data_IF_843004820666
#
_entry.id   IF_843004820666
#
_cell.length_a   1.000
_cell.length_b   1.000
_cell.length_c   1.000
_cell.angle_alpha   90.00
_cell.angle_beta   90.00
_cell.angle_gamma   90.00
#
_symmetry.space_group_name_H-M   'P 1'
#
loop_
_entity.id
_entity.type
_entity.pdbx_description
1 polymer ?
#
# COMPACT_ATOMS: atom_id res chain seq x y z
N UNK A 1 20.09 5.01 6.70
CA UNK A 1 19.06 5.19 7.59
C UNK A 1 18.29 6.64 7.15
N UNK A 2 17.17 6.14 6.40
CA UNK A 2 16.57 7.65 5.95
C UNK A 2 15.78 8.51 7.61
N UNK A 3 15.75 9.92 6.28
CA UNK A 3 16.02 11.22 7.29
C UNK A 3 14.92 11.36 8.77
N UNK A 4 14.42 10.43 8.09
CA UNK A 4 12.83 10.29 9.07
C UNK A 4 12.90 8.93 10.28
N UNK A 5 14.05 8.57 10.31
CA UNK A 5 13.96 7.05 10.69
C UNK A 5 13.51 6.14 10.36
N UNK A 6 12.88 6.40 8.73
CA UNK A 6 11.91 5.30 8.13
C UNK A 6 12.16 5.63 6.36
N UNK A 7 11.77 3.99 6.15
CA UNK A 7 11.70 4.49 4.49
C UNK A 7 10.42 4.56 3.81
N UNK A 8 10.26 5.08 2.70
CA UNK A 8 11.02 4.90 1.43
C UNK A 8 11.52 6.23 1.71
N UNK A 9 13.06 6.72 1.36
CA UNK A 9 13.24 7.89 1.15
C UNK A 9 14.82 8.17 -0.25
N UNK A 10 14.62 9.04 -0.92
CA UNK A 10 15.62 9.66 -1.86
C UNK A 10 16.85 10.18 -1.49
N UNK A 11 18.09 10.19 -2.40
CA UNK A 11 19.00 11.54 -2.28
C UNK A 11 18.90 12.04 -3.76
N UNK A 12 19.11 13.40 -3.90
CA UNK A 12 18.80 13.93 -4.71
C UNK A 12 19.46 15.28 -5.03
N UNK A 13 20.20 15.78 -5.88
CA UNK A 13 20.71 17.16 -5.52
C UNK A 13 21.28 17.75 -3.94
N UNK A 14 22.26 16.68 -3.44
CA UNK A 14 22.58 16.49 -2.17
C UNK A 14 22.00 17.01 -0.92
N UNK A 15 20.77 16.51 -1.31
CA UNK A 15 19.16 16.27 -0.25
C UNK A 15 19.04 15.26 0.04
N UNK A 16 18.97 14.94 1.41
CA UNK A 16 17.94 13.78 1.62
C UNK A 16 16.68 13.70 1.95
N UNK A 17 15.65 13.29 1.09
CA UNK A 17 13.78 13.62 1.21
C UNK A 17 13.51 12.01 1.36
N UNK A 18 12.96 11.80 2.96
CA UNK A 18 12.36 11.06 3.13
C UNK A 18 10.78 11.14 3.06
N UNK A 19 9.88 10.02 2.95
CA UNK A 19 8.60 10.23 3.11
C UNK A 19 8.06 10.38 1.59
N UNK A 20 7.18 9.10 1.00
CA UNK A 20 6.89 8.94 -0.11
C UNK A 20 6.10 10.73 -0.53
N UNK A 21 5.25 11.22 -0.06
CA UNK A 21 4.34 12.13 -0.55
C UNK A 21 6.14 13.62 -0.47
N UNK A 22 6.07 13.35 0.15
CA UNK A 22 7.47 14.41 0.18
C UNK A 22 7.97 14.70 -0.79
N UNK A 23 8.63 12.98 -1.03
CA UNK A 23 9.40 12.58 -2.38
C UNK A 23 8.85 13.18 -3.15
N UNK A 24 7.26 12.57 -3.74
CA UNK A 24 6.84 12.73 -5.03
C UNK A 24 6.37 14.35 -5.39
N UNK A 25 6.66 15.02 -3.99
CA UNK A 25 6.67 16.48 -4.10
C UNK A 25 7.87 17.19 -4.47
N UNK A 26 8.81 17.00 -4.15
CA UNK A 26 10.44 17.28 -4.33
C UNK A 26 10.15 17.20 -5.71
N UNK A 27 10.14 16.15 -6.43
CA UNK A 27 10.55 15.61 -7.92
C UNK A 27 9.73 16.32 -8.74
N UNK A 28 8.42 16.37 -8.65
CA UNK A 28 7.31 17.37 -9.36
C UNK A 28 7.75 18.99 -9.26
N UNK A 29 8.41 18.95 -8.36
CA UNK A 29 8.57 20.75 -8.19
C UNK A 29 9.93 20.78 -8.36
N UNK A 30 11.03 20.17 -8.56
CA UNK A 30 12.41 20.14 -9.01
C UNK A 30 12.02 19.78 -10.79
N UNK A 31 12.16 18.78 -11.22
CA UNK A 31 11.68 18.33 -12.63
C UNK A 31 10.77 18.23 -13.35
N UNK A 32 9.53 18.97 -12.96
CA UNK A 32 7.97 18.97 -13.55
C UNK A 32 7.43 18.37 -13.07
N UNK A 33 6.10 18.26 -12.82
CA UNK A 33 5.22 17.88 -12.84
C UNK A 33 4.15 16.47 -13.99
N UNK A 34 5.08 15.59 -14.81
CA UNK A 34 4.69 14.91 -15.48
C UNK A 34 3.59 13.94 -15.31
N UNK A 35 3.44 13.47 -14.58
CA UNK A 35 2.36 12.50 -13.69
C UNK A 35 1.11 13.50 -13.79
N UNK A 36 0.84 13.99 -12.93
CA UNK A 36 -0.09 14.95 -12.91
C UNK A 36 -0.50 15.81 -13.19
N UNK A 37 0.80 16.64 -13.74
CA UNK A 37 0.38 18.25 -14.50
C UNK A 37 -0.66 18.54 -15.31
N UNK A 38 -1.15 17.40 -15.62
CA UNK A 38 -2.11 17.51 -17.09
C UNK A 38 -3.66 16.97 -16.15
N UNK A 39 -3.90 16.79 -14.79
CA UNK A 39 -5.05 17.24 -14.07
C UNK A 39 -5.89 18.12 -13.66
N UNK A 40 -7.35 18.07 -13.61
CA UNK A 40 -8.08 18.93 -13.05
C UNK A 40 -7.70 19.17 -11.70
N UNK A 41 -8.13 20.29 -11.08
CA UNK A 41 -8.32 20.56 -9.69
C UNK A 41 -9.38 19.67 -9.14
N UNK A 42 -10.25 19.51 -9.61
CA UNK A 42 -11.44 18.18 -9.18
C UNK A 42 -10.73 16.71 -8.97
N UNK A 43 -10.09 16.75 -10.06
CA UNK A 43 -9.35 15.49 -10.62
C UNK A 43 -8.16 15.18 -9.22
N UNK A 44 -7.30 16.36 -9.08
CA UNK A 44 -6.41 16.75 -8.05
C UNK A 44 -7.05 15.76 -6.28
N UNK A 45 -8.22 16.96 -6.36
CA UNK A 45 -8.98 16.71 -5.24
C UNK A 45 -9.58 15.36 -5.22
N UNK A 46 -9.51 15.12 -5.71
CA UNK A 46 -9.93 13.57 -5.58
C UNK A 46 -8.75 12.41 -5.47
N UNK A 47 -7.62 12.24 -6.46
CA UNK A 47 -7.07 11.64 -5.41
C UNK A 47 -6.22 11.89 -4.62
N UNK A 48 -6.26 12.88 -3.81
CA UNK A 48 -6.05 13.29 -2.14
C UNK A 48 -7.44 12.46 -1.79
N UNK A 49 -8.20 12.07 -1.72
CA UNK A 49 -8.87 11.46 -0.61
C UNK A 49 -9.01 10.10 -0.84
N UNK A 50 -8.77 9.98 -2.21
CA UNK A 50 -8.10 8.38 -2.20
C UNK A 50 -6.74 7.85 -1.52
N UNK A 51 -5.49 8.57 -1.65
CA UNK A 51 -4.96 8.94 -1.04
C UNK A 51 -4.72 8.47 0.15
N UNK A 52 -5.76 9.86 0.37
CA UNK A 52 -6.06 9.38 2.53
C UNK A 52 -6.54 8.13 2.86
N UNK A 53 -7.21 7.68 2.31
CA UNK A 53 -8.21 6.37 2.53
C UNK A 53 -7.35 5.09 2.70
N UNK A 54 -6.88 5.27 1.41
CA UNK A 54 -5.57 4.13 1.44
C UNK A 54 -4.46 4.40 2.66
N UNK A 55 -3.80 5.39 2.50
CA UNK A 55 -2.56 5.51 3.59
C UNK A 55 -3.38 5.60 5.24
N UNK A 56 -4.39 6.14 5.65
CA UNK A 56 -4.85 6.20 6.73
C UNK A 56 -5.98 5.08 7.14
N UNK A 57 -6.39 4.68 6.42
CA UNK A 57 -7.60 3.28 6.33
C UNK A 57 -6.97 1.89 5.84
N UNK A 58 -6.85 1.87 4.78
CA UNK A 58 -6.42 0.58 4.25
C UNK A 58 -4.97 0.27 4.48
N UNK A 59 -4.25 0.78 4.75
CA UNK A 59 -2.33 0.72 5.42
C UNK A 59 -2.76 0.04 6.64
N UNK A 60 -3.46 0.48 7.45
CA UNK A 60 -4.02 -0.12 8.76
C UNK A 60 -4.30 -2.00 8.88
N UNK A 61 -5.46 -1.86 7.59
CA UNK A 61 -6.17 -3.23 7.72
C UNK A 61 -4.47 -4.24 6.73
N UNK A 62 -3.45 -3.81 5.92
CA UNK A 62 -2.67 -4.81 5.82
C UNK A 62 -2.03 -4.98 6.51
N UNK A 63 -1.51 -3.93 7.54
CA UNK A 63 -0.92 -4.36 9.11
C UNK A 63 -1.50 -5.36 9.97
N UNK A 64 -2.74 -5.55 9.87
CA UNK A 64 -3.68 -6.41 10.53
C UNK A 64 -3.06 -7.77 9.95
N UNK A 65 -3.51 -7.67 8.65
CA UNK A 65 -3.02 -9.01 8.14
C UNK A 65 -1.85 -9.40 8.03
N UNK A 66 -1.02 -8.96 8.21
CA UNK A 66 0.96 -8.87 7.83
C UNK A 66 0.99 -9.47 9.21
N UNK A 67 1.04 -8.36 9.98
CA UNK A 67 1.46 -8.18 11.50
C UNK A 67 0.61 -8.74 13.02
N UNK A 68 -0.28 -8.83 12.61
CA UNK A 68 -1.72 -9.49 13.87
C UNK A 68 -1.63 -10.77 13.40
N UNK A 69 -2.12 -11.26 12.05
CA UNK A 69 -2.67 -12.14 11.82
C UNK A 69 -1.34 -13.30 12.01
N UNK A 70 -1.65 -14.84 12.59
CA UNK A 70 -0.77 -15.34 12.77
C UNK A 70 -0.19 -15.91 10.82
N UNK A 71 -1.23 -16.47 10.57
CA UNK A 71 -0.38 -16.59 8.62
C UNK A 71 0.20 -15.88 7.95
N UNK A 72 -0.54 -14.20 8.39
CA UNK A 72 0.76 -13.25 7.62
C UNK A 72 1.89 -13.33 8.34
N UNK A 73 1.80 -13.43 9.82
CA UNK A 73 2.79 -13.31 10.94
C UNK A 73 4.47 -14.21 10.00
N UNK A 74 3.73 -15.69 10.07
CA UNK A 74 4.98 -16.11 10.05
C UNK A 74 5.31 -16.57 8.35
N UNK A 75 4.50 -15.57 7.46
CA UNK A 75 5.13 -15.45 6.04
C UNK A 75 5.46 -14.26 5.87
N UNK A 76 5.48 -13.08 7.13
CA UNK A 76 6.20 -11.90 7.05
C UNK A 76 7.54 -12.53 8.25
N UNK A 77 7.72 -13.21 8.70
CA UNK A 77 8.79 -13.86 9.03
C UNK A 77 9.47 -14.60 8.54
N UNK A 78 9.40 -15.27 7.74
CA UNK A 78 10.13 -15.75 6.88
C UNK A 78 10.62 -15.13 5.89
N UNK A 79 9.53 -13.97 4.90
CA UNK A 79 10.11 -13.52 4.34
C UNK A 79 11.07 -12.25 4.47
N UNK A 80 11.24 -11.34 5.90
CA UNK A 80 12.24 -10.52 6.41
C UNK A 80 13.23 -10.75 7.42
N UNK A 81 12.94 -11.87 7.87
CA UNK A 81 13.94 -12.32 9.37
C UNK A 81 14.13 -13.59 9.35
N UNK A 82 14.24 -14.65 7.53
CA UNK A 82 15.34 -15.53 7.67
C UNK A 82 16.69 -15.81 7.65
N UNK A 83 17.15 -14.61 7.42
CA UNK A 83 18.63 -14.83 7.79
C UNK A 83 19.06 -13.92 8.77
N UNK A 84 18.61 -14.19 9.52
CA UNK A 84 19.01 -13.43 11.04
C UNK A 84 19.50 -14.69 11.59
N UNK A 85 20.42 -14.80 12.83
CA UNK A 85 21.26 -15.77 13.27
C UNK A 85 20.45 -15.97 14.50
N UNK A 86 20.52 -17.37 14.61
CA UNK A 86 20.11 -17.56 16.24
C UNK A 86 21.16 -16.31 17.26
N UNK A 87 20.68 -15.49 18.59
CA UNK A 87 19.09 -15.92 18.86
C UNK A 87 18.57 -14.62 18.26
N UNK A 88 18.93 -13.77 17.71
CA UNK A 88 18.50 -12.60 17.17
C UNK A 88 16.84 -13.13 16.36
N UNK A 89 16.65 -13.94 15.23
CA UNK A 89 15.50 -14.80 14.64
C UNK A 89 14.32 -15.12 15.94
N UNK A 90 15.20 -15.23 17.49
CA UNK A 90 13.35 -15.80 18.10
C UNK A 90 13.83 -14.20 18.95
N UNK A 91 14.54 -13.25 18.79
CA UNK A 91 13.64 -12.38 19.48
C UNK A 91 13.35 -10.69 18.77
N UNK A 92 14.22 -10.75 17.81
CA UNK A 92 13.76 -9.50 17.15
C UNK A 92 12.34 -9.76 16.10
N UNK A 93 11.75 -10.86 15.65
CA UNK A 93 10.66 -11.10 15.18
C UNK A 93 9.06 -10.62 16.30
N UNK A 94 9.00 -11.30 17.37
CA UNK A 94 7.97 -10.71 18.26
C UNK A 94 8.26 -9.32 18.86
N UNK A 95 9.45 -8.88 18.49
CA UNK A 95 9.32 -7.57 19.35
C UNK A 95 9.05 -7.01 18.42
N UNK A 96 9.45 -6.38 17.14
CA UNK A 96 8.76 -5.85 15.65
C UNK A 96 6.96 -5.74 15.86
N UNK A 97 6.42 -7.23 15.78
CA UNK A 97 5.31 -7.72 15.95
C UNK A 97 4.66 -6.74 17.10
N UNK A 98 5.08 -7.25 18.74
CA UNK A 98 4.36 -6.46 19.80
C UNK A 98 4.88 -4.49 19.54
N UNK A 99 5.47 -4.42 18.73
CA UNK A 99 5.43 -2.45 18.33
C UNK A 99 4.43 -2.37 17.60
N UNK A 100 4.56 -3.15 16.59
CA UNK A 100 3.43 -2.72 15.69
C UNK A 100 1.98 -2.80 16.26
N UNK A 101 1.88 -3.91 16.67
CA UNK A 101 0.28 -3.88 17.39
C UNK A 101 0.18 -2.52 18.66
N UNK A 102 0.95 -2.08 19.22
CA UNK A 102 0.90 -1.22 20.02
C UNK A 102 0.78 0.57 19.44
N UNK A 103 1.30 0.45 17.77
CA UNK A 103 1.29 1.30 17.14
C UNK A 103 -0.21 1.28 16.75
N UNK A 104 -0.75 0.48 15.88
CA UNK A 104 -2.23 0.20 15.68
C UNK A 104 -3.31 0.56 16.62
N UNK A 105 -3.00 0.08 18.09
CA UNK A 105 -4.24 0.66 19.14
C UNK A 105 -3.50 2.46 19.66
N UNK A 106 -1.99 2.51 19.51
CA UNK A 106 -2.23 4.08 19.17
C UNK A 106 -3.21 5.02 18.18
N UNK A 107 -2.70 4.41 17.48
CA UNK A 107 -3.48 5.47 16.16
C UNK A 107 -5.01 5.26 15.95
N UNK A 108 -5.94 3.80 16.57
CA UNK A 108 -7.10 3.81 17.12
C UNK A 108 -6.96 2.41 15.75
N UNK A 109 -6.84 2.07 15.32
CA UNK A 109 -7.64 0.91 13.97
C UNK A 109 -7.53 -0.15 14.87
N UNK A 110 -6.38 -0.49 15.68
CA UNK A 110 -5.93 -2.03 16.96
C UNK A 110 -7.29 -1.90 18.00
N UNK A 111 -8.32 -0.27 18.54
CA UNK A 111 -9.28 -1.08 19.18
C UNK A 111 -10.23 -1.81 18.73
N UNK A 112 -10.39 -1.93 17.41
CA UNK A 112 -11.78 -2.31 16.74
C UNK A 112 -11.17 -4.12 16.86
N UNK A 113 -12.43 -4.92 16.75
CA UNK A 113 -12.41 -5.87 16.78
C UNK A 113 -12.20 -6.87 15.33
N UNK A 114 -11.69 -7.92 15.26
CA UNK A 114 -10.73 -8.02 13.90
C UNK A 114 -11.63 -8.31 12.60
N UNK A 115 -13.06 -8.22 13.01
CA UNK A 115 -14.34 -8.56 12.08
C UNK A 115 -14.73 -7.05 11.65
N UNK A 116 -14.21 -5.82 12.41
CA UNK A 116 -14.80 -4.62 12.09
C UNK A 116 -13.50 -3.82 11.35
N UNK A 117 -12.22 -4.45 11.52
CA UNK A 117 -10.98 -3.89 10.68
C UNK A 117 -11.09 -4.82 9.29
N UNK A 118 -11.45 -5.59 9.28
CA UNK A 118 -11.69 -6.27 7.86
C UNK A 118 -13.19 -5.28 7.12
N UNK A 119 -14.33 -5.12 7.86
CA UNK A 119 -15.15 -4.65 7.48
C UNK A 119 -14.57 -3.00 7.09
N UNK A 120 -13.72 -2.36 7.56
CA UNK A 120 -13.25 -0.93 7.18
C UNK A 120 -12.70 -1.41 5.40
N UNK A 121 -11.55 -2.11 5.62
CA UNK A 121 -10.60 -2.79 4.66
C UNK A 121 -11.60 -3.06 3.03
N UNK A 122 -12.88 -3.84 3.64
CA UNK A 122 -13.65 -4.66 2.28
C UNK A 122 -14.42 -2.88 1.98
N UNK A 123 -14.71 -1.92 2.95
CA UNK A 123 -15.61 -1.02 2.86
C UNK A 123 -14.59 0.13 1.60
N UNK A 124 -13.09 0.54 2.06
CA UNK A 124 -12.37 0.60 0.72
C UNK A 124 -12.08 0.25 -0.27
N UNK A 125 -11.99 -0.83 -0.79
CA UNK A 125 -12.18 -1.70 -1.42
C UNK A 125 -13.03 -1.40 -2.52
N UNK A 126 -14.19 -1.77 -2.06
CA UNK A 126 -15.73 -1.60 -2.77
C UNK A 126 -15.84 -0.21 -3.22
N UNK A 127 -15.30 0.88 -2.07
CA UNK A 127 -15.20 2.75 -2.98
C UNK A 127 -14.52 2.80 -3.94
N UNK A 128 -13.20 1.90 -3.50
CA UNK A 128 -12.18 1.91 -4.57
C UNK A 128 -12.61 1.32 -6.30
N UNK A 129 -12.64 0.58 -6.23
CA UNK A 129 -13.86 0.01 -7.46
C UNK A 129 -14.70 0.70 -7.97
N UNK A 130 -16.02 1.30 -7.27
CA UNK A 130 -16.62 2.49 -7.57
C UNK A 130 -16.13 3.78 -7.88
N UNK A 131 -15.22 3.93 -7.11
CA UNK A 131 -14.14 5.38 -8.48
C UNK A 131 -13.52 5.16 -9.28
N UNK A 132 -12.93 3.79 -9.28
CA UNK A 132 -12.61 2.84 -10.51
C UNK A 132 -13.81 2.99 -11.82
N UNK A 133 -14.69 2.17 -11.65
CA UNK A 133 -15.58 2.26 -12.27
C UNK A 133 -15.16 1.39 -13.91
N UNK A 134 -15.49 1.93 -14.61
CA UNK A 134 -15.11 1.54 -16.14
C UNK A 134 -13.76 2.03 -16.43
N UNK A 135 -13.40 2.74 -15.65
CA UNK A 135 -12.26 3.73 -16.23
C UNK A 135 -10.89 2.82 -16.43
N UNK A 136 -9.92 3.14 -17.26
CA UNK A 136 -8.65 2.84 -17.30
C UNK A 136 -8.02 3.14 -15.90
N UNK A 137 -7.91 4.06 -15.37
CA UNK A 137 -7.04 4.79 -14.32
C UNK A 137 -8.19 5.28 -13.53
N UNK A 138 -7.69 5.60 -12.33
CA UNK A 138 -8.67 6.46 -11.25
C UNK A 138 -8.98 7.69 -11.77
N UNK A 139 -8.16 8.43 -12.48
CA UNK A 139 -8.69 10.09 -12.97
C UNK A 139 -8.77 10.21 -13.91
N UNK A 140 -8.41 8.77 -15.11
CA UNK A 140 -8.84 9.38 -16.82
C UNK A 140 -8.20 7.95 -16.98
N UNK A 141 -7.83 8.72 -18.65
CA UNK A 141 -7.49 7.42 -19.52
C UNK A 141 -5.35 7.68 -19.29
N UNK A 142 -5.03 8.09 -18.48
CA UNK A 142 -3.64 8.29 -17.99
C UNK A 142 -3.52 7.55 -16.51
N UNK A 143 -2.29 7.21 -16.08
CA UNK A 143 -2.03 6.86 -14.98
C UNK A 143 -1.37 8.29 -13.91
N UNK A 144 -1.76 8.31 -12.79
CA UNK A 144 -1.67 9.34 -12.14
C UNK A 144 -0.97 8.69 -11.01
N UNK A 145 -0.52 9.64 -9.53
CA UNK A 145 0.18 9.22 -8.82
C UNK A 145 -0.46 8.79 -7.97
N UNK A 146 -2.17 8.73 -7.95
CA UNK A 146 -3.20 8.18 -7.14
C UNK A 146 -3.53 6.42 -7.54
N UNK A 147 -2.85 6.06 -9.16
CA UNK A 147 -2.74 5.17 -9.66
C UNK A 147 -1.90 4.47 -9.06
N UNK A 148 -0.35 4.93 -8.89
CA UNK A 148 0.62 4.24 -8.26
C UNK A 148 0.03 4.08 -6.65
N UNK A 149 -0.29 4.86 -5.85
CA UNK A 149 -0.62 4.69 -4.76
C UNK A 149 -1.75 3.29 -4.75
N UNK A 150 -2.98 3.09 -5.17
CA UNK A 150 -3.63 2.35 -5.34
C UNK A 150 -3.52 0.72 -5.79
N UNK A 151 -2.89 0.66 -6.66
CA UNK A 151 -2.24 -0.32 -7.58
C UNK A 151 -0.84 -0.67 -6.04
N UNK A 152 -0.18 -0.12 -5.77
CA UNK A 152 0.91 -0.59 -4.40
C UNK A 152 0.20 -1.29 -3.31
N UNK A 153 -1.52 -0.85 -2.86
CA UNK A 153 -1.84 -1.58 -1.97
C UNK A 153 -2.79 -2.70 -2.78
N UNK A 154 -2.87 -2.43 -3.53
CA UNK A 154 -3.42 -3.48 -4.20
C UNK A 154 -2.61 -5.15 -4.75
N UNK A 155 -1.43 -4.22 -5.06
CA UNK A 155 -0.64 -5.43 -5.48
C UNK A 155 0.12 -5.69 -3.59
N UNK A 156 -0.20 -4.86 -2.67
CA UNK A 156 0.10 -5.70 -1.39
C UNK A 156 -0.47 -6.39 -1.09
N UNK A 157 -1.55 -6.61 -1.61
CA UNK A 157 -3.13 -7.88 -0.79
C UNK A 157 -2.87 -9.01 -1.46
N UNK A 158 -2.61 -8.71 -3.19
CA UNK A 158 -2.29 -9.96 -3.93
C UNK A 158 -1.02 -10.78 -3.87
N UNK A 159 0.04 -9.97 -3.67
CA UNK A 159 1.45 -10.13 -3.52
C UNK A 159 2.08 -11.47 -3.41
N UNK A 160 1.64 -11.46 -2.17
CA UNK A 160 2.09 -12.50 -1.17
C UNK A 160 0.62 -13.02 -0.75
N UNK A 161 1.39 -14.74 -0.83
CA UNK A 161 0.26 -15.85 -0.45
C UNK A 161 -0.37 -15.76 0.79
N UNK A 162 -0.83 -14.70 1.60
CA UNK A 162 -1.27 -14.02 2.45
C UNK A 162 -3.24 -14.30 2.45
N UNK A 163 -3.39 -15.50 2.82
CA UNK A 163 -5.26 -15.32 2.92
C UNK A 163 -5.86 -14.75 4.16
N UNK A 164 -6.58 -13.68 3.10
CA UNK A 164 -7.36 -12.38 4.38
C UNK A 164 -8.56 -12.12 3.23
N UNK A 165 -9.93 -11.56 4.20
CA UNK A 165 -10.75 -11.46 3.50
C UNK A 165 -11.05 -10.14 2.37
N UNK A 166 -10.01 -9.36 2.35
CA UNK A 166 -9.19 -8.28 1.41
C UNK A 166 -8.96 -8.67 0.20
N UNK A 167 -8.00 -9.77 0.57
CA UNK A 167 -7.25 -10.59 -0.74
C UNK A 167 -8.75 -11.10 -1.87
N UNK A 168 -9.42 -11.66 -1.05
CA UNK A 168 -10.72 -13.03 -1.83
C UNK A 168 -11.87 -11.56 -2.09
N UNK A 169 -11.79 -10.33 -1.20
CA UNK A 169 -12.58 -9.68 -2.02
C UNK A 169 -12.24 -8.84 -3.88
N UNK A 170 -10.82 -8.27 -3.70
CA UNK A 170 -10.04 -7.82 -4.31
C UNK A 170 -9.58 -9.24 -5.94
N UNK A 171 -9.97 -10.05 -5.42
CA UNK A 171 -10.09 -11.07 -6.60
C UNK A 171 -11.40 -11.54 -7.20
N UNK A 172 -12.44 -10.78 -6.52
CA UNK A 172 -14.02 -11.23 -6.99
C UNK A 172 -14.46 -9.95 -7.63
N UNK A 173 -13.33 -8.98 -7.65
CA UNK A 173 -13.91 -7.37 -8.27
C UNK A 173 -13.12 -7.49 -9.07
N UNK A 174 -13.90 -7.99 -10.74
CA UNK A 174 -13.24 -7.87 -11.84
C UNK A 174 -12.51 -6.74 -12.65
N UNK A 175 -13.28 -5.67 -12.44
CA UNK A 175 -12.49 -4.08 -12.39
C UNK A 175 -11.29 -4.13 -12.03
N UNK A 176 -11.54 -4.19 -10.50
CA UNK A 176 -9.57 -3.84 -10.01
C UNK A 176 -8.45 -4.73 -10.65
N UNK A 177 -9.68 -6.24 -10.40
CA UNK A 177 -8.54 -7.35 -11.08
C UNK A 177 -7.66 -7.14 -12.42
N UNK A 178 -8.52 -6.45 -13.49
CA UNK A 178 -8.26 -6.25 -14.75
C UNK A 178 -7.37 -4.67 -14.64
N UNK A 179 -7.69 -3.98 -13.43
CA UNK A 179 -6.98 -2.53 -13.36
C UNK A 179 -5.62 -3.31 -12.75
N UNK A 180 -5.37 -3.78 -11.96
CA UNK A 180 -3.95 -4.80 -11.16
C UNK A 180 -3.30 -4.77 -12.29
N UNK A 181 -3.76 -6.09 -13.22
CA UNK A 181 -3.27 -6.54 -14.82
C UNK A 181 -2.53 -5.61 -15.22
N UNK A 182 -3.49 -4.06 -15.81
CA UNK A 182 -3.30 -3.40 -16.49
C UNK A 182 -1.97 -2.92 -16.18
N UNK A 183 -1.89 -2.20 -14.84
CA UNK A 183 -1.01 -1.78 -14.26
C UNK A 183 0.30 -2.86 -14.19
N UNK A 184 0.72 -3.55 -13.97
CA UNK A 184 1.58 -4.76 -13.77
C UNK A 184 2.31 -4.98 -14.88
N UNK A 185 1.10 -5.31 -15.93
CA UNK A 185 1.56 -5.20 -17.67
C UNK A 185 2.65 -3.75 -18.44
N UNK A 186 2.27 -2.66 -17.62
CA UNK A 186 2.39 -1.65 -17.88
C UNK A 186 4.47 -1.56 -17.05
N UNK A 187 4.12 -1.34 -15.80
CA UNK A 187 5.05 -1.12 -15.30
C UNK A 187 6.00 -2.32 -14.01
N UNK A 188 5.42 -3.51 -14.70
CA UNK A 188 6.00 -4.58 -13.69
C UNK A 188 6.03 -6.09 -14.78
N UNK A 189 6.79 -5.44 -16.12
CA UNK A 189 6.19 -6.49 -16.52
C UNK A 189 6.78 -8.59 -16.21
N UNK A 190 7.90 -7.63 -15.72
CA UNK A 190 8.26 -8.73 -15.22
C UNK A 190 7.34 -9.86 -14.14
N UNK A 191 6.68 -9.62 -13.38
CA UNK A 191 6.11 -9.63 -12.47
C UNK A 191 4.49 -10.74 -13.15
N UNK A 192 4.10 -9.77 -14.36
CA UNK A 192 3.05 -10.27 -15.11
C UNK A 192 3.24 -11.74 -15.68
N UNK A 193 4.92 -11.86 -16.12
CA UNK A 193 5.21 -12.80 -16.52
C UNK A 193 5.24 -14.63 -15.98
N UNK A 194 5.72 -14.51 -14.22
CA UNK A 194 5.42 -14.96 -13.32
C UNK A 194 4.55 -15.67 -12.78
N UNK A 195 3.41 -15.44 -12.99
CA UNK A 195 2.12 -16.14 -12.43
C UNK A 195 0.99 -16.74 -13.75
#
# INVERSE_FOLDING_TARGET
>A
KGPKGKIPFIRDGGRTIGDSELVIRYLKDTYGDRVDGKLTAEQRARGHTIDRMLHDSTYWVLLQCRWVEDNGFDRVREALFRDLSWPLSAIVPPLVRRGLRRSMVAQGMGRHSRDEIFGFGLADMDALSVLLGDKAFLLGDSPSSADATAHAFVMSFLGAPIDNPIRERIQRTANLMAYYQRMNERYYPSLAAAR
#
